data_IF_494698481297
#
_entry.id   IF_494698481297
#
_cell.length_a   1.000
_cell.length_b   1.000
_cell.length_c   1.000
_cell.angle_alpha   90.00
_cell.angle_beta   90.00
_cell.angle_gamma   90.00
#
_symmetry.space_group_name_H-M   'P 1'
#
loop_
_entity.id
_entity.type
_entity.pdbx_description
1 polymer ?
#
# COMPACT_ATOMS: atom_id res chain seq x y z
N UNK A 1 -11.55 15.61 -2.90
CA UNK A 1 -11.41 14.11 -2.32
C UNK A 1 -12.36 13.16 -1.89
N UNK A 2 -13.66 13.53 -1.19
CA UNK A 2 -14.40 12.29 -1.08
C UNK A 2 -15.00 12.47 -2.23
N UNK A 3 -15.26 13.60 -3.47
CA UNK A 3 -15.75 13.22 -4.62
C UNK A 3 -14.88 12.35 -5.14
N UNK A 4 -13.91 12.30 -5.13
CA UNK A 4 -13.10 12.14 -6.25
C UNK A 4 -12.82 10.93 -6.32
N UNK A 5 -12.23 10.34 -4.57
CA UNK A 5 -12.01 9.38 -4.48
C UNK A 5 -13.62 8.36 -4.59
N UNK A 6 -14.59 8.68 -4.55
CA UNK A 6 -16.04 7.89 -4.99
C UNK A 6 -16.19 7.98 -6.26
N UNK A 7 -15.87 8.82 -7.34
CA UNK A 7 -15.98 8.89 -8.74
C UNK A 7 -14.48 7.60 -9.46
N UNK A 8 -13.77 7.85 -8.73
CA UNK A 8 -12.77 6.21 -8.36
C UNK A 8 -12.79 5.24 -8.77
N UNK A 9 -13.71 5.06 -7.57
CA UNK A 9 -14.01 3.83 -7.38
C UNK A 9 -13.69 3.14 -5.61
N UNK A 10 -12.89 4.12 -5.26
CA UNK A 10 -12.08 4.12 -4.13
C UNK A 10 -13.15 3.99 -3.03
N UNK A 11 -14.27 4.25 -3.01
CA UNK A 11 -15.02 4.56 -1.88
C UNK A 11 -16.38 4.80 -2.01
N UNK A 12 -17.49 3.85 -1.30
CA UNK A 12 -18.62 4.08 -1.76
C UNK A 12 -19.27 4.38 -0.42
N UNK A 13 -21.00 4.91 -0.55
CA UNK A 13 -21.81 5.29 0.73
C UNK A 13 -22.12 3.64 1.61
N UNK A 14 -22.04 3.74 3.07
CA UNK A 14 -21.98 2.88 4.12
C UNK A 14 -23.00 3.12 4.36
N UNK A 15 -24.02 1.55 5.14
CA UNK A 15 -24.69 1.92 5.92
C UNK A 15 -23.79 0.68 7.13
N UNK A 16 -22.92 0.70 7.76
CA UNK A 16 -21.88 0.16 8.43
C UNK A 16 -22.23 0.30 10.05
N UNK A 17 -22.48 -0.43 11.05
CA UNK A 17 -22.18 -0.26 12.45
C UNK A 17 -20.87 0.53 12.40
N UNK A 18 -19.70 0.57 11.97
CA UNK A 18 -18.50 0.46 12.29
C UNK A 18 -18.27 1.79 11.74
N UNK A 19 -17.24 2.79 12.77
CA UNK A 19 -17.07 4.38 12.08
C UNK A 19 -15.71 4.25 12.66
N UNK A 20 -15.15 4.80 11.83
CA UNK A 20 -13.35 5.37 12.32
C UNK A 20 -13.62 7.20 11.88
N UNK A 21 -12.53 8.10 12.73
CA UNK A 21 -12.72 9.13 12.63
C UNK A 21 -11.66 9.40 11.51
N UNK A 22 -11.82 10.74 11.00
CA UNK A 22 -11.22 11.01 9.48
C UNK A 22 -10.25 12.42 10.64
N UNK A 23 -8.66 11.99 10.45
CA UNK A 23 -7.92 12.76 10.71
C UNK A 23 -7.01 13.51 9.64
N UNK A 24 -6.53 15.38 9.54
CA UNK A 24 -5.76 15.80 8.73
C UNK A 24 -4.33 15.58 9.24
N UNK A 25 -3.48 15.30 8.37
CA UNK A 25 -2.46 15.29 8.96
C UNK A 25 -1.45 16.44 8.02
N UNK A 26 -1.20 17.56 8.43
CA UNK A 26 -0.72 18.49 7.37
C UNK A 26 0.84 17.90 7.11
N UNK A 27 1.50 18.07 5.42
CA UNK A 27 2.48 17.48 4.99
C UNK A 27 3.93 18.69 5.26
N UNK A 28 4.83 18.71 5.01
CA UNK A 28 5.91 19.99 4.90
C UNK A 28 5.41 20.62 3.64
N UNK A 29 5.17 20.31 2.35
CA UNK A 29 4.72 20.90 1.74
C UNK A 29 3.55 22.34 1.75
N UNK A 30 2.58 21.82 2.99
CA UNK A 30 1.79 22.66 3.47
C UNK A 30 0.20 22.27 2.65
N UNK A 31 0.20 20.90 1.94
CA UNK A 31 -0.92 20.45 1.73
C UNK A 31 -1.14 19.68 2.72
N UNK A 32 -2.61 18.52 2.72
CA UNK A 32 -2.73 17.86 3.82
C UNK A 32 -2.80 16.06 3.63
N UNK A 33 -2.91 15.24 4.26
CA UNK A 33 -2.94 13.84 4.52
C UNK A 33 -4.39 13.76 5.17
N UNK A 34 -4.84 13.04 4.12
CA UNK A 34 -6.07 12.26 4.59
C UNK A 34 -5.77 10.99 4.73
N UNK A 35 -6.16 10.54 6.62
CA UNK A 35 -5.59 9.95 7.15
C UNK A 35 -7.06 9.48 7.89
N UNK A 36 -7.52 7.95 7.92
CA UNK A 36 -8.29 7.33 8.77
C UNK A 36 -8.03 6.90 9.60
N UNK A 37 -8.45 7.35 10.95
CA UNK A 37 -7.78 6.37 12.34
C UNK A 37 -7.91 5.17 12.57
N UNK A 38 -7.57 4.04 11.99
CA UNK A 38 -7.55 3.10 12.72
C UNK A 38 -7.56 2.14 13.62
N UNK A 39 -6.68 2.59 14.69
CA UNK A 39 -6.23 1.87 15.54
C UNK A 39 -7.04 1.08 16.66
N UNK A 40 -8.28 1.29 16.64
CA UNK A 40 -9.63 1.03 17.85
C UNK A 40 -9.85 -0.39 16.87
N UNK A 41 -9.87 0.07 15.59
CA UNK A 41 -9.90 -1.38 14.73
C UNK A 41 -8.64 -2.32 14.61
N UNK A 42 -7.69 -1.99 14.37
CA UNK A 42 -6.60 -2.41 14.26
C UNK A 42 -5.56 -3.14 16.23
N UNK A 43 -6.29 -2.74 16.81
CA UNK A 43 -6.35 -2.95 18.19
C UNK A 43 -7.14 -4.94 18.25
N UNK A 44 -8.44 -4.95 17.82
CA UNK A 44 -9.25 -5.74 17.47
C UNK A 44 -9.13 -6.86 16.38
N UNK A 45 -8.17 -6.72 15.71
CA UNK A 45 -7.56 -6.99 14.42
C UNK A 45 -6.25 -7.95 14.98
N UNK A 46 -6.81 -9.47 14.33
CA UNK A 46 -5.49 -10.71 14.26
C UNK A 46 -4.17 -10.13 13.17
N UNK A 47 -3.18 -9.92 13.92
CA UNK A 47 -2.28 -9.42 12.99
C UNK A 47 -1.56 -10.58 12.11
N UNK A 48 -1.77 -10.44 10.97
CA UNK A 48 -1.00 -11.30 9.92
C UNK A 48 1.14 -11.16 10.11
N UNK A 49 1.32 -12.50 10.22
CA UNK A 49 2.80 -12.56 10.82
C UNK A 49 3.64 -13.07 9.63
N UNK A 50 2.94 -12.47 8.50
CA UNK A 50 3.80 -12.68 7.14
C UNK A 50 5.06 -11.40 7.00
N UNK A 51 6.26 -12.67 7.02
CA UNK A 51 7.72 -12.09 7.13
C UNK A 51 7.71 -10.71 6.17
N UNK A 52 7.80 -9.47 6.38
CA UNK A 52 8.39 -8.75 5.41
C UNK A 52 9.85 -8.88 4.69
N UNK A 53 10.32 -8.12 4.20
CA UNK A 53 11.70 -8.38 3.72
C UNK A 53 12.47 -7.43 4.44
N UNK A 54 13.91 -8.30 5.01
CA UNK A 54 14.58 -7.94 5.93
C UNK A 54 16.06 -7.03 5.01
N UNK A 55 15.83 -5.98 5.29
CA UNK A 55 16.76 -4.72 4.48
C UNK A 55 18.47 -4.98 4.61
N UNK A 56 18.84 -5.91 5.40
CA UNK A 56 20.01 -6.65 5.34
C UNK A 56 20.24 -7.17 3.96
N UNK A 57 19.43 -8.11 3.92
CA UNK A 57 19.44 -9.38 2.88
C UNK A 57 19.01 -8.76 1.66
N UNK A 58 18.11 -7.25 1.36
CA UNK A 58 17.84 -6.86 0.47
C UNK A 58 19.04 -5.99 0.05
N UNK A 59 19.80 -5.65 0.71
CA UNK A 59 20.91 -5.16 0.90
C UNK A 59 22.01 -5.42 0.08
N UNK A 60 22.21 -6.89 0.42
CA UNK A 60 23.52 -8.07 0.02
C UNK A 60 22.66 -8.30 -1.70
N UNK A 61 21.36 -8.24 -2.29
CA UNK A 61 21.33 -8.32 -3.62
C UNK A 61 21.75 -7.25 -4.39
N UNK A 62 21.58 -6.38 -4.02
CA UNK A 62 21.88 -4.75 -4.54
C UNK A 62 23.71 -4.80 -4.60
N UNK A 63 23.99 -5.18 -4.05
CA UNK A 63 25.83 -5.22 -3.63
C UNK A 63 26.40 -5.48 -5.50
N UNK A 64 27.12 -3.95 -5.44
CA UNK A 64 28.08 -4.49 -6.70
C UNK A 64 27.24 -3.63 -7.92
N UNK A 65 25.60 -3.30 -7.42
CA UNK A 65 25.27 -2.85 -9.25
C UNK A 65 25.55 -0.93 -8.76
N UNK A 66 25.42 -0.92 -10.07
CA UNK A 66 25.95 0.61 -11.07
C UNK A 66 24.87 1.38 -11.42
N UNK A 67 23.39 0.59 -11.64
CA UNK A 67 22.28 1.45 -12.11
C UNK A 67 21.25 0.95 -11.16
N UNK A 68 20.47 1.92 -10.94
CA UNK A 68 19.12 1.90 -9.96
C UNK A 68 17.88 2.49 -10.57
N UNK A 69 16.64 1.79 -10.82
CA UNK A 69 15.84 3.02 -10.73
C UNK A 69 14.62 2.48 -10.14
N UNK A 70 14.41 3.37 -9.32
CA UNK A 70 13.36 3.63 -8.28
C UNK A 70 11.56 3.92 -8.65
N UNK A 71 10.93 2.77 -8.77
CA UNK A 71 9.54 2.88 -8.83
C UNK A 71 8.51 3.13 -7.69
N UNK A 72 7.84 3.87 -7.46
CA UNK A 72 6.55 4.18 -6.84
C UNK A 72 5.44 3.84 -7.06
N UNK A 73 4.62 2.67 -6.72
CA UNK A 73 3.34 2.55 -7.11
C UNK A 73 2.36 3.38 -6.78
N UNK A 74 1.80 4.28 -7.98
CA UNK A 74 1.19 5.24 -7.57
C UNK A 74 -0.40 4.83 -6.30
N UNK A 75 -0.18 5.32 -5.25
CA UNK A 75 -1.51 4.14 -4.01
C UNK A 75 -1.64 3.30 -4.19
N UNK A 76 -0.26 2.16 -4.42
CA UNK A 76 -0.19 0.99 -4.38
C UNK A 76 -1.44 0.33 -3.62
N UNK A 77 -1.60 0.62 -2.31
CA UNK A 77 -2.63 -0.18 -1.32
C UNK A 77 -4.26 0.33 -2.31
N UNK A 78 -4.08 1.10 -2.75
CA UNK A 78 -5.54 1.09 -3.48
C UNK A 78 -6.08 0.55 -4.39
N UNK A 79 -4.73 -0.30 -5.25
CA UNK A 79 -4.68 -1.28 -6.10
C UNK A 79 -5.51 -2.52 -5.68
N UNK A 80 -5.63 -2.41 -4.72
CA UNK A 80 -6.20 -4.25 -3.83
C UNK A 80 -7.30 -3.94 -3.44
N UNK A 81 -8.18 -4.81 -4.01
CA UNK A 81 -9.62 -4.85 -3.50
C UNK A 81 -9.77 -5.03 -2.21
N UNK A 82 -11.03 -4.43 -1.65
CA UNK A 82 -11.75 -5.29 -0.08
C UNK A 82 -12.44 -5.98 -0.57
N UNK A 83 -11.83 -7.38 0.89
CA UNK A 83 -13.07 -8.39 0.86
C UNK A 83 -14.68 -7.53 0.85
N UNK A 84 -15.52 -8.14 -0.02
CA UNK A 84 -17.06 -7.46 0.38
C UNK A 84 -17.32 -7.79 1.94
N UNK A 85 -17.21 -8.54 3.07
CA UNK A 85 -17.65 -8.85 4.19
C UNK A 85 -16.51 -7.86 5.07
N UNK A 86 -15.33 -7.25 4.63
CA UNK A 86 -14.82 -6.49 5.54
C UNK A 86 -14.49 -5.00 5.14
N UNK A 87 -15.04 -4.57 3.50
CA UNK A 87 -15.65 -3.32 3.77
C UNK A 87 -16.22 -2.45 4.59
N UNK A 88 -17.29 -2.94 5.25
CA UNK A 88 -18.11 -2.48 6.32
C UNK A 88 -17.00 -2.18 7.69
N UNK A 89 -15.87 -2.60 8.20
CA UNK A 89 -15.48 -2.43 8.50
C UNK A 89 -14.32 -1.44 8.74
N UNK A 90 -14.25 -0.78 7.57
CA UNK A 90 -13.51 0.45 6.84
C UNK A 90 -13.90 1.13 6.92
N UNK A 91 -15.69 1.39 7.36
CA UNK A 91 -16.15 2.54 7.40
C UNK A 91 -15.53 3.87 8.14
N UNK A 92 -15.85 5.21 7.52
CA UNK A 92 -15.73 6.12 8.08
C UNK A 92 -16.17 7.53 8.22
N UNK A 93 -16.62 8.48 8.91
CA UNK A 93 -17.04 9.82 8.47
C UNK A 93 -16.17 10.65 8.34
N UNK A 94 -17.16 11.95 7.56
CA UNK A 94 -16.37 13.17 7.68
C UNK A 94 -17.39 13.92 8.25
N UNK A 95 -17.86 13.74 8.99
CA UNK A 95 -19.46 14.66 9.60
C UNK A 95 -20.78 15.29 8.84
N UNK A 96 -20.12 14.27 7.35
CA UNK A 96 -21.64 14.32 6.56
C UNK A 96 -21.15 13.00 6.08
N UNK A 97 -22.47 12.21 5.86
CA UNK A 97 -22.54 11.05 5.55
C UNK A 97 -21.19 9.93 5.87
N UNK A 98 -21.77 8.33 5.76
CA UNK A 98 -20.85 7.46 6.20
C UNK A 98 -20.05 6.62 4.51
N UNK A 99 -18.66 6.90 4.98
CA UNK A 99 -18.32 6.21 3.88
C UNK A 99 -17.36 4.63 4.04
N UNK A 100 -17.46 4.11 2.74
CA UNK A 100 -16.49 2.57 3.03
C UNK A 100 -15.52 2.54 1.93
N UNK A 101 -14.89 1.86 2.63
CA UNK A 101 -13.60 1.59 1.05
C UNK A 101 -14.00 0.45 0.38
N UNK A 102 -13.57 0.71 -0.90
CA UNK A 102 -13.84 -0.76 -1.67
C UNK A 102 -12.83 -1.15 -2.20
N UNK A 103 -11.28 -0.33 -1.96
CA UNK A 103 -10.00 -1.24 -1.83
C UNK A 103 -9.62 -0.65 -0.58
N UNK A 104 -8.27 -1.56 -0.50
CA UNK A 104 -8.12 -1.57 0.57
C UNK A 104 -7.34 -0.30 1.23
N UNK A 105 -7.38 0.70 2.32
CA UNK A 105 -6.80 1.90 2.85
C UNK A 105 -5.47 1.57 3.28
N UNK A 106 -5.01 2.77 4.00
CA UNK A 106 -3.34 3.13 4.34
C UNK A 106 -4.20 2.91 5.88
N UNK A 107 -3.37 2.41 6.65
CA UNK A 107 -3.18 2.73 8.21
C UNK A 107 -4.27 1.42 8.70
N UNK A 108 -4.19 -0.17 7.86
CA UNK A 108 -5.14 -1.13 8.16
C UNK A 108 -3.36 -1.73 8.73
N UNK A 109 -3.60 -2.48 9.91
CA UNK A 109 -2.44 -2.98 10.38
C UNK A 109 -1.78 -4.26 9.39
N UNK A 110 -2.47 -5.14 8.67
CA UNK A 110 -2.28 -6.22 8.01
C UNK A 110 -1.89 -5.90 6.35
N UNK A 111 -2.73 -4.33 6.00
CA UNK A 111 -2.33 -3.60 4.74
C UNK A 111 -1.00 -4.13 3.85
N UNK A 112 -0.01 -3.88 4.66
CA UNK A 112 1.78 -4.12 3.99
C UNK A 112 1.92 -5.70 4.07
N UNK A 113 1.17 -6.80 5.09
CA UNK A 113 1.68 -8.14 4.22
C UNK A 113 0.71 -8.24 3.86
N UNK A 114 -0.25 -7.72 3.23
CA UNK A 114 -1.28 -8.20 2.52
C UNK A 114 -0.87 -7.80 0.88
N UNK A 115 -0.33 -6.30 1.09
CA UNK A 115 0.41 -6.02 -0.57
C UNK A 115 2.23 -6.74 -0.83
N UNK A 116 2.87 -7.47 0.13
CA UNK A 116 4.20 -8.09 0.03
C UNK A 116 3.67 -9.33 -0.35
N UNK A 117 2.70 -9.65 -0.07
CA UNK A 117 2.29 -11.08 -0.76
C UNK A 117 1.58 -11.12 -2.15
N UNK A 118 1.05 -10.15 -2.14
CA UNK A 118 0.38 -9.53 -3.75
C UNK A 118 1.96 -9.52 -4.40
N UNK A 119 2.37 -8.66 -4.24
CA UNK A 119 4.18 -8.04 -4.74
C UNK A 119 4.90 -9.25 -5.31
N UNK A 120 4.84 -10.32 -4.47
CA UNK A 120 5.60 -11.51 -4.45
C UNK A 120 5.06 -12.23 -5.58
N UNK A 121 3.55 -12.30 -5.54
CA UNK A 121 2.70 -12.91 -6.95
C UNK A 121 3.02 -12.53 -7.91
N UNK A 122 3.11 -11.29 -7.96
CA UNK A 122 3.24 -10.19 -9.81
C UNK A 122 4.90 -10.78 -9.95
N UNK A 123 5.75 -10.52 -9.05
CA UNK A 123 7.17 -10.88 -9.50
C UNK A 123 7.67 -12.15 -9.48
N UNK A 124 6.88 -12.51 -9.49
CA UNK A 124 7.11 -14.28 -9.24
C UNK A 124 8.21 -14.98 -10.51
N UNK A 125 8.31 -14.48 -11.46
CA UNK A 125 9.02 -14.62 -12.24
C UNK A 125 10.35 -13.66 -12.07
N UNK A 126 10.42 -12.78 -11.55
CA UNK A 126 11.52 -12.01 -11.54
C UNK A 126 12.28 -12.34 -10.49
N UNK A 127 13.55 -12.11 -10.58
CA UNK A 127 15.08 -12.48 -9.50
C UNK A 127 15.58 -11.51 -8.75
N UNK A 128 15.42 -11.81 -7.20
CA UNK A 128 15.38 -10.55 -6.19
C UNK A 128 17.16 -10.24 -6.88
N UNK A 129 17.65 -10.49 -7.55
CA UNK A 129 19.08 -9.67 -7.93
C UNK A 129 18.91 -8.89 -9.22
N UNK A 130 17.02 -8.46 -9.58
CA UNK A 130 17.17 -7.52 -10.66
C UNK A 130 16.47 -6.89 -10.17
N UNK A 131 15.35 -6.95 -9.42
CA UNK A 131 14.05 -6.25 -8.46
C UNK A 131 14.08 -6.41 -7.42
N UNK A 132 13.52 -5.49 -6.32
CA UNK A 132 13.50 -5.92 -5.03
C UNK A 132 12.24 -4.77 -4.40
N UNK A 133 11.38 -5.63 -4.07
CA UNK A 133 10.44 -5.24 -3.09
C UNK A 133 10.71 -4.21 -1.53
N UNK A 134 10.21 -3.39 -1.82
CA UNK A 134 10.35 -3.17 -0.11
C UNK A 134 9.06 -1.84 0.00
N UNK A 135 7.80 -2.27 0.81
CA UNK A 135 6.76 -1.77 0.94
C UNK A 135 6.08 -1.40 -0.34
N UNK A 136 6.01 0.23 -0.54
CA UNK A 136 5.28 0.52 -1.74
C UNK A 136 6.23 0.70 -2.48
N UNK A 137 7.47 0.77 -2.86
CA UNK A 137 8.64 0.89 -3.35
C UNK A 137 9.18 0.04 -4.28
N UNK A 138 9.56 -0.57 -5.62
CA UNK A 138 10.16 -0.98 -6.55
C UNK A 138 11.49 -0.40 -7.19
N UNK A 139 12.56 -1.48 -6.54
CA UNK A 139 14.04 -1.17 -6.64
C UNK A 139 14.65 -1.83 -8.18
N UNK A 140 14.39 -1.34 -8.85
CA UNK A 140 15.32 -2.17 -10.25
C UNK A 140 16.95 -1.94 -10.06
N UNK A 141 17.80 -2.64 -10.61
CA UNK A 141 19.34 -2.62 -10.55
C UNK A 141 19.76 -3.33 -10.84
N UNK A 142 21.19 -3.17 -11.68
CA UNK A 142 21.64 -3.61 -12.90
C UNK A 142 23.44 -3.47 -12.37
N UNK A 143 24.16 -4.11 -13.19
CA UNK A 143 25.72 -3.94 -13.29
C UNK A 143 25.89 -3.07 -14.01
N UNK A 144 25.12 -2.71 -15.65
CA UNK A 144 24.96 -1.68 -16.38
C UNK A 144 23.17 -1.30 -16.69
N UNK A 145 23.41 -0.78 -17.63
CA UNK A 145 22.43 0.15 -17.83
C UNK A 145 21.44 -1.00 -18.73
N UNK A 146 21.55 -1.97 -19.59
CA UNK A 146 21.22 -2.60 -20.40
C UNK A 146 20.21 -3.78 -19.18
N UNK A 147 21.31 -4.37 -18.26
CA UNK A 147 21.18 -5.21 -17.65
C UNK A 147 19.38 -4.86 -16.63
N UNK A 148 20.12 -3.54 -15.92
CA UNK A 148 19.07 -2.86 -15.44
C UNK A 148 17.45 -2.50 -16.37
N UNK A 149 17.98 -1.84 -17.34
CA UNK A 149 17.13 -1.24 -18.17
C UNK A 149 15.64 -2.61 -19.26
N UNK A 150 16.49 -3.77 -19.33
CA UNK A 150 16.32 -4.73 -19.85
C UNK A 150 14.81 -5.38 -19.07
N UNK A 151 15.21 -5.13 -17.67
CA UNK A 151 13.88 -5.56 -16.31
C UNK A 151 13.06 -4.73 -16.27
N UNK A 152 12.75 -3.52 -17.03
CA UNK A 152 11.85 -2.99 -17.06
C UNK A 152 10.66 -3.25 -18.05
N UNK A 153 11.56 -3.99 -19.18
CA UNK A 153 10.69 -3.82 -20.20
C UNK A 153 10.00 -5.35 -20.31
#
# INVERSE_FOLDING_TARGET
MIQEMRDAGIIEPSESPWVSPVVMVPKKDGSSRFCVDYRPLNDRTVKDSYPLPRIDESLDHVAGSAWFSSLDLQSGYWQVAMAPEDKAKTAFTTGRGLWQFTTMPFGLCNATATFERLMEKVLVDMPPERCLVYLDDLLVHGLCFDSAFGTLM
#
